data_IF_294086516511
#
_entry.id   IF_294086516511
#
_cell.length_a   1.000
_cell.length_b   1.000
_cell.length_c   1.000
_cell.angle_alpha   90.00
_cell.angle_beta   90.00
_cell.angle_gamma   90.00
#
_symmetry.space_group_name_H-M   'P 1'
#
loop_
_entity.id
_entity.type
_entity.pdbx_description
1 polymer ?
#
# COMPACT_ATOMS: atom_id res chain seq x y z
N UNK A 1 -3.84 -8.29 -7.07
CA UNK A 1 -4.40 -6.89 -6.94
C UNK A 1 -3.35 -6.60 -7.95
N UNK A 2 -3.35 -5.26 -8.47
CA UNK A 2 -2.42 -5.17 -9.44
C UNK A 2 -1.11 -4.84 -8.98
N UNK A 3 -0.71 -4.12 -7.89
CA UNK A 3 1.04 -4.65 -6.91
C UNK A 3 1.22 -5.91 -7.16
N UNK A 4 0.41 -6.92 -6.84
CA UNK A 4 1.04 -7.97 -6.84
C UNK A 4 1.58 -8.47 -8.29
N UNK A 5 0.98 -8.20 -9.28
CA UNK A 5 1.23 -8.41 -10.67
C UNK A 5 2.53 -7.86 -10.58
N UNK A 6 2.50 -6.50 -10.35
CA UNK A 6 3.77 -5.96 -11.03
C UNK A 6 5.14 -6.02 -10.11
N UNK A 7 4.75 -6.60 -8.62
CA UNK A 7 5.75 -6.83 -8.32
C UNK A 7 6.69 -8.07 -8.37
N UNK A 8 5.53 -9.80 -8.32
CA UNK A 8 6.19 -10.09 -9.31
C UNK A 8 6.84 -10.66 -10.76
N UNK A 9 6.24 -9.74 -11.79
CA UNK A 9 6.86 -9.07 -13.37
C UNK A 9 8.32 -8.59 -12.86
N UNK A 10 9.22 -8.18 -11.46
CA UNK A 10 10.20 -7.59 -11.67
C UNK A 10 11.44 -8.61 -11.60
N UNK A 11 12.49 -8.62 -12.59
CA UNK A 11 13.12 -9.14 -12.49
C UNK A 11 14.77 -8.19 -12.12
N UNK A 12 16.11 -8.81 -12.08
CA UNK A 12 17.20 -7.80 -12.14
C UNK A 12 17.75 -7.27 -12.78
N UNK A 13 17.18 -7.81 -14.55
CA UNK A 13 17.70 -7.09 -15.37
C UNK A 13 16.85 -5.79 -16.22
N UNK A 14 15.49 -6.32 -15.36
CA UNK A 14 14.27 -5.23 -15.78
C UNK A 14 14.12 -4.06 -14.55
N UNK A 15 14.61 -4.34 -13.71
CA UNK A 15 14.40 -3.44 -12.53
C UNK A 15 16.06 -2.70 -11.86
N UNK A 16 16.43 -2.23 -13.26
CA UNK A 16 17.83 -1.62 -12.55
C UNK A 16 17.19 -0.10 -12.03
N UNK A 17 16.62 0.20 -11.68
CA UNK A 17 15.78 1.51 -11.24
C UNK A 17 16.47 1.76 -9.95
N UNK A 18 16.17 0.64 -9.26
CA UNK A 18 16.08 0.25 -7.89
C UNK A 18 17.60 -0.81 -7.33
N UNK A 19 18.51 0.07 -6.57
CA UNK A 19 20.32 -0.46 -6.65
C UNK A 19 19.98 -1.66 -5.93
N UNK A 20 18.73 -2.04 -4.50
CA UNK A 20 18.75 -3.04 -3.77
C UNK A 20 18.58 -4.15 -4.27
N UNK A 21 17.77 -3.99 -5.75
CA UNK A 21 17.21 -5.26 -6.08
C UNK A 21 17.91 -6.59 -6.87
N UNK A 22 19.12 -6.40 -6.84
CA UNK A 22 20.19 -7.64 -6.82
C UNK A 22 20.18 -8.28 -5.81
N UNK A 23 20.71 -7.47 -4.91
CA UNK A 23 20.77 -7.99 -3.44
C UNK A 23 20.18 -8.48 -2.84
N UNK A 24 18.81 -8.21 -2.55
CA UNK A 24 16.92 -9.27 -2.90
C UNK A 24 17.46 -10.00 -3.40
N UNK A 25 17.84 -10.40 -5.02
CA UNK A 25 17.66 -11.45 -5.64
C UNK A 25 18.43 -12.81 -5.24
N UNK A 26 19.94 -12.30 -5.12
CA UNK A 26 20.78 -13.04 -4.61
C UNK A 26 20.10 -13.78 -3.09
N UNK A 27 19.51 -12.80 -1.95
CA UNK A 27 19.20 -13.32 -0.67
C UNK A 27 18.04 -14.73 -0.63
N UNK A 28 16.79 -14.27 -1.57
CA UNK A 28 15.89 -14.35 -2.04
C UNK A 28 16.03 -15.85 -2.63
N UNK A 29 16.50 -16.27 -3.44
CA UNK A 29 16.94 -16.98 -3.92
C UNK A 29 18.55 -18.07 -3.88
N UNK A 30 18.97 -17.67 -3.08
CA UNK A 30 20.40 -18.16 -2.70
C UNK A 30 20.96 -18.18 -3.89
N UNK A 31 21.05 -17.45 -4.43
CA UNK A 31 21.73 -17.62 -6.15
C UNK A 31 22.98 -16.10 -5.82
N UNK A 32 24.07 -16.64 -6.79
CA UNK A 32 25.31 -15.14 -6.87
C UNK A 32 25.03 -14.82 -8.58
N UNK A 33 24.61 -13.63 -8.58
CA UNK A 33 25.17 -13.02 -9.93
C UNK A 33 26.85 -13.47 -10.34
N UNK A 34 27.76 -13.63 -10.27
CA UNK A 34 29.16 -13.92 -10.10
C UNK A 34 29.03 -15.31 -10.53
N UNK A 35 28.54 -16.14 -10.07
CA UNK A 35 28.20 -17.83 -10.16
C UNK A 35 27.17 -17.85 -11.60
N UNK A 36 26.23 -16.58 -11.77
CA UNK A 36 25.40 -17.20 -12.95
C UNK A 36 24.35 -17.63 -12.75
N UNK A 37 23.90 -18.21 -11.43
CA UNK A 37 23.08 -19.60 -11.45
C UNK A 37 21.63 -18.54 -11.01
N UNK A 38 21.64 -17.20 -11.09
CA UNK A 38 20.16 -16.50 -10.61
C UNK A 38 19.74 -15.88 -11.67
N UNK A 39 19.77 -16.57 -12.73
CA UNK A 39 18.80 -16.07 -14.07
C UNK A 39 17.59 -17.47 -14.01
N UNK A 40 17.82 -18.35 -13.59
CA UNK A 40 16.77 -19.43 -13.71
C UNK A 40 15.56 -18.97 -12.48
N UNK A 41 15.71 -18.16 -11.65
CA UNK A 41 14.91 -17.70 -11.17
C UNK A 41 13.56 -16.46 -11.08
N UNK A 42 12.28 -16.81 -10.71
CA UNK A 42 11.35 -15.90 -11.01
C UNK A 42 10.27 -15.71 -9.67
N UNK A 43 9.61 -14.18 -9.41
CA UNK A 43 8.76 -14.19 -8.65
C UNK A 43 7.63 -14.87 -8.61
N UNK A 44 7.21 -15.25 -9.64
CA UNK A 44 6.56 -16.06 -10.38
C UNK A 44 6.12 -17.23 -10.08
N UNK A 45 7.23 -17.87 -9.73
CA UNK A 45 7.25 -19.24 -9.11
C UNK A 45 7.50 -19.85 -7.87
N UNK A 46 6.90 -18.41 -6.95
CA UNK A 46 6.63 -18.65 -5.68
C UNK A 46 5.74 -17.56 -5.21
N UNK A 47 4.73 -18.78 -4.53
CA UNK A 47 3.74 -17.59 -3.60
C UNK A 47 4.22 -16.39 -3.37
N UNK A 48 3.03 -15.22 -3.60
CA UNK A 48 2.85 -13.71 -3.33
C UNK A 48 2.90 -13.73 -2.09
N UNK A 49 3.10 -13.07 -1.10
CA UNK A 49 1.98 -12.60 0.03
C UNK A 49 2.54 -11.43 0.48
N UNK A 50 1.48 -10.51 -0.17
CA UNK A 50 1.62 -8.99 0.20
C UNK A 50 1.73 -8.50 1.82
N UNK A 51 3.08 -7.83 1.85
CA UNK A 51 3.17 -7.00 3.17
C UNK A 51 2.10 -6.17 3.66
N UNK A 52 1.15 -6.27 4.91
CA UNK A 52 0.26 -5.97 5.10
C UNK A 52 0.23 -4.26 5.19
N UNK A 53 1.40 -3.44 5.16
CA UNK A 53 1.92 -2.04 4.89
C UNK A 53 1.65 -1.48 3.57
N UNK A 54 1.49 -2.14 2.68
CA UNK A 54 1.77 -1.99 1.58
C UNK A 54 0.57 -1.11 0.73
N UNK A 55 -0.46 -1.26 1.56
CA UNK A 55 -1.63 -0.05 1.07
C UNK A 55 -1.39 1.47 1.78
N UNK A 56 -0.74 1.36 2.91
CA UNK A 56 -0.25 2.16 3.60
C UNK A 56 0.58 3.26 3.07
N UNK A 57 1.87 2.41 2.41
CA UNK A 57 2.52 3.19 1.39
C UNK A 57 1.66 3.93 0.23
N UNK A 58 1.06 2.86 -0.28
CA UNK A 58 0.35 3.20 -1.74
C UNK A 58 -0.54 4.76 -1.65
N UNK A 59 -1.43 4.52 -0.12
CA UNK A 59 -2.10 5.61 -0.09
C UNK A 59 -1.14 6.99 0.88
N UNK A 60 -0.21 7.01 1.22
CA UNK A 60 0.99 8.04 1.22
C UNK A 60 1.31 8.82 0.10
N UNK A 61 1.91 8.15 -0.74
CA UNK A 61 2.32 8.41 -2.27
C UNK A 61 1.30 9.38 -3.08
N UNK A 62 -0.24 8.49 -2.84
CA UNK A 62 -1.31 9.06 -3.60
C UNK A 62 -1.63 10.63 -2.92
N UNK A 63 -1.43 10.61 -1.36
CA UNK A 63 -1.76 11.95 -0.38
C UNK A 63 -1.27 12.94 -0.39
N UNK A 64 0.58 12.46 -0.95
CA UNK A 64 1.02 14.06 -1.39
C UNK A 64 1.14 13.86 -2.86
N UNK A 65 0.53 13.29 -3.86
CA UNK A 65 -0.04 13.73 -5.39
C UNK A 65 -1.29 14.07 -4.97
N UNK A 66 -2.15 13.95 -4.54
CA UNK A 66 -3.34 14.85 -4.09
C UNK A 66 -3.40 16.21 -3.93
N UNK A 67 -2.11 16.43 -2.92
CA UNK A 67 -1.99 17.43 -1.63
C UNK A 67 -1.26 18.70 -2.81
N UNK A 68 -0.12 18.13 -3.44
CA UNK A 68 0.29 18.50 -4.78
C UNK A 68 -0.24 19.31 -6.10
N UNK A 69 -1.57 18.35 -6.67
CA UNK A 69 -2.55 18.86 -7.51
C UNK A 69 -3.32 19.84 -6.65
N UNK A 70 -4.10 19.54 -5.94
CA UNK A 70 -4.85 20.72 -5.45
C UNK A 70 -4.20 21.77 -5.08
N UNK A 71 -2.81 21.91 -4.76
CA UNK A 71 -2.22 23.35 -4.16
C UNK A 71 -1.99 23.47 -5.97
N UNK A 72 -2.02 22.75 -7.02
CA UNK A 72 -1.22 23.38 -8.10
C UNK A 72 -2.61 23.64 -8.56
N UNK A 73 -4.34 23.17 -8.72
CA UNK A 73 -5.51 23.96 -9.22
C UNK A 73 -5.34 25.35 -8.36
N UNK A 74 -4.96 25.71 -7.18
CA UNK A 74 -5.32 26.52 -6.81
C UNK A 74 -4.08 27.88 -7.16
N UNK A 75 -3.23 27.45 -7.09
CA UNK A 75 -2.19 28.60 -7.49
C UNK A 75 -1.67 28.60 -8.84
N UNK A 76 -1.56 27.46 -10.05
CA UNK A 76 -1.77 27.15 -11.39
C UNK A 76 -3.09 27.49 -12.40
N UNK A 77 -4.09 27.42 -12.49
CA UNK A 77 -5.21 27.47 -12.84
C UNK A 77 -5.13 27.35 -14.05
N UNK A 78 -4.57 28.57 -15.23
CA UNK A 78 -3.96 28.42 -16.34
C UNK A 78 -3.18 27.75 -17.15
N UNK A 79 -2.74 26.45 -16.31
CA UNK A 79 -1.95 25.45 -17.07
C UNK A 79 -1.68 24.39 -16.53
N UNK A 80 -1.39 23.31 -17.25
CA UNK A 80 -1.04 22.07 -16.78
C UNK A 80 -0.06 21.75 -16.17
N UNK A 81 0.93 22.40 -16.68
CA UNK A 81 2.19 22.44 -16.39
C UNK A 81 2.63 23.27 -14.97
N UNK A 82 3.71 22.75 -14.03
CA UNK A 82 4.22 23.61 -13.11
C UNK A 82 4.47 25.20 -13.70
N UNK A 83 3.96 26.17 -12.98
CA UNK A 83 3.83 27.54 -12.66
C UNK A 83 4.78 28.19 -12.04
N UNK A 84 5.77 29.54 -11.69
CA UNK A 84 6.13 29.90 -11.03
C UNK A 84 6.28 30.54 -9.37
N UNK A 85 4.97 30.54 -9.56
CA UNK A 85 4.10 30.43 -8.05
C UNK A 85 4.31 28.65 -7.11
N UNK A 86 4.75 27.82 -7.93
CA UNK A 86 5.14 26.31 -7.13
C UNK A 86 7.05 26.10 -7.42
N UNK A 87 7.48 27.28 -7.75
CA UNK A 87 8.95 26.65 -8.02
C UNK A 87 10.01 28.31 -6.62
N UNK A 88 9.81 27.58 -5.87
CA UNK A 88 9.60 26.01 -5.13
C UNK A 88 8.42 25.96 -4.58
N UNK A 89 8.26 25.00 -4.33
CA UNK A 89 7.21 24.49 -3.34
C UNK A 89 6.93 25.22 -2.10
N UNK A 90 6.05 26.38 -1.54
CA UNK A 90 6.12 26.12 -0.39
C UNK A 90 5.52 25.30 0.81
N UNK A 91 6.94 24.52 1.66
CA UNK A 91 6.50 23.37 2.39
C UNK A 91 5.61 23.36 3.49
N UNK A 92 5.22 24.85 3.95
CA UNK A 92 4.63 25.06 5.31
C UNK A 92 2.76 25.23 4.82
N UNK A 93 2.96 25.65 3.99
CA UNK A 93 1.86 25.79 3.02
C UNK A 93 1.21 24.60 2.15
N UNK A 94 2.09 23.53 1.52
CA UNK A 94 1.49 22.71 0.97
C UNK A 94 1.01 21.43 2.21
N UNK A 95 2.02 21.64 3.53
CA UNK A 95 1.32 20.80 4.76
C UNK A 95 -0.10 21.52 5.21
N UNK A 96 0.03 22.46 5.83
CA UNK A 96 -1.43 23.01 6.52
C UNK A 96 -2.20 22.89 5.64
N UNK A 97 -2.33 23.75 4.30
CA UNK A 97 -3.46 23.98 3.40
C UNK A 97 -4.00 22.87 2.64
N UNK A 98 -2.98 21.85 2.20
CA UNK A 98 -3.47 21.24 1.34
C UNK A 98 -3.17 19.35 1.88
N UNK A 99 -1.79 18.87 2.09
CA UNK A 99 -1.77 17.73 3.21
C UNK A 99 -2.78 17.41 3.98
N UNK A 100 -2.90 18.15 5.34
CA UNK A 100 -3.61 18.16 5.54
C UNK A 100 -4.93 18.22 5.68
N UNK A 101 -6.09 18.74 4.46
CA UNK A 101 -7.34 18.89 3.79
C UNK A 101 -7.53 18.21 2.67
N UNK A 102 -6.48 16.72 2.42
CA UNK A 102 -6.72 15.58 1.41
C UNK A 102 -8.03 14.91 1.95
N UNK A 103 -9.07 14.64 0.80
CA UNK A 103 -9.74 13.81 1.26
C UNK A 103 -10.15 12.80 -0.29
N UNK A 104 -9.99 11.99 0.03
CA UNK A 104 -9.84 11.00 -1.25
C UNK A 104 -10.54 9.84 -1.69
N UNK A 105 -11.32 9.09 -2.11
CA UNK A 105 -11.14 7.74 -2.62
C UNK A 105 -9.55 6.55 -2.43
N UNK A 106 -9.72 6.29 -1.64
CA UNK A 106 -8.40 4.98 -1.38
C UNK A 106 -7.91 4.34 -3.00
N UNK A 107 -7.16 3.99 -3.66
CA UNK A 107 -7.03 3.51 -4.59
C UNK A 107 -6.55 2.14 -4.21
N UNK A 108 -7.01 1.53 -5.40
CA UNK A 108 -6.98 0.21 -5.27
C UNK A 108 -8.06 -0.55 -4.26
N UNK A 109 -8.81 0.08 -3.70
CA UNK A 109 -9.39 -0.39 -2.49
C UNK A 109 -10.04 -1.62 -3.12
N UNK A 110 -10.93 -2.59 -2.12
CA UNK A 110 -11.96 -3.60 -2.63
C UNK A 110 -13.14 -3.05 -2.64
N UNK A 111 -13.86 -3.55 -4.06
CA UNK A 111 -14.75 -2.71 -4.33
C UNK A 111 -16.44 -2.71 -3.27
N UNK A 112 -15.96 -3.92 -1.60
CA UNK A 112 -16.95 -3.50 -1.02
C UNK A 112 -16.66 -3.17 0.17
N UNK A 113 -15.26 -1.60 -0.36
CA UNK A 113 -15.30 -0.91 0.89
C UNK A 113 -15.05 0.36 0.09
N UNK A 114 -15.94 1.29 1.10
CA UNK A 114 -15.75 2.65 1.07
C UNK A 114 -14.51 3.50 1.49
N UNK A 115 -13.27 2.82 1.31
CA UNK A 115 -11.65 3.24 2.41
C UNK A 115 -11.86 4.44 1.69
N UNK A 116 -11.45 5.33 2.41
CA UNK A 116 -10.99 6.76 2.25
C UNK A 116 -9.51 7.24 2.92
N UNK A 117 -8.96 7.79 1.90
CA UNK A 117 -7.60 8.55 2.52
C UNK A 117 -7.69 10.22 3.13
N UNK A 118 -7.77 10.55 4.23
CA UNK A 118 -7.78 12.06 5.00
C UNK A 118 -6.94 11.73 5.96
N UNK A 119 -6.46 12.74 6.88
CA UNK A 119 -5.91 13.35 8.11
C UNK A 119 -6.71 13.73 9.13
N UNK A 120 -6.81 13.55 10.58
CA UNK A 120 -7.14 14.28 10.94
C UNK A 120 -6.17 15.56 12.06
N UNK A 121 -6.68 16.59 12.69
CA UNK A 121 -6.33 17.69 12.59
C UNK A 121 -4.50 17.74 13.00
N UNK A 122 -4.24 16.74 13.72
CA UNK A 122 -2.99 16.05 13.52
C UNK A 122 -2.31 15.49 13.43
N UNK A 123 -2.29 15.21 11.54
CA UNK A 123 -1.64 14.34 10.84
C UNK A 123 -1.73 13.04 10.39
N UNK A 124 -2.81 12.22 11.35
CA UNK A 124 -2.86 11.04 11.87
C UNK A 124 -3.79 10.39 11.17
N UNK A 125 -3.89 9.03 10.14
CA UNK A 125 -4.55 8.91 9.52
C UNK A 125 -5.89 8.16 10.01
N UNK A 126 -6.81 7.99 9.75
CA UNK A 126 -8.19 7.43 10.06
C UNK A 126 -7.83 6.12 10.60
N UNK A 127 -8.09 5.68 11.90
CA UNK A 127 -7.26 4.31 12.37
C UNK A 127 -8.74 3.35 11.74
N UNK A 128 -8.05 2.27 10.75
CA UNK A 128 -9.08 1.32 10.29
C UNK A 128 -8.08 -0.04 10.56
N UNK A 129 -9.07 -0.87 11.11
CA UNK A 129 -8.02 -2.22 11.10
C UNK A 129 -9.02 -3.45 11.23
N UNK A 130 -8.31 -4.53 10.47
CA UNK A 130 -9.02 -5.52 10.01
C UNK A 130 -8.89 -6.84 11.10
N UNK A 131 -9.65 -7.25 11.41
CA UNK A 131 -10.18 -8.27 12.68
C UNK A 131 -9.60 -9.50 12.10
N UNK A 132 -8.54 -10.35 12.50
CA UNK A 132 -8.38 -11.75 12.81
C UNK A 132 -8.36 -12.42 13.81
N UNK A 133 -9.12 -13.80 13.10
CA UNK A 133 -8.94 -14.92 14.28
C UNK A 133 -7.91 -16.02 13.74
N UNK A 134 -7.18 -16.33 14.94
CA UNK A 134 -6.03 -17.62 14.37
C UNK A 134 -6.63 -19.28 14.79
N UNK A 135 -6.71 -20.09 13.83
CA UNK A 135 -7.61 -21.56 13.74
C UNK A 135 -7.19 -22.22 12.97
N UNK A 136 -7.65 -23.44 13.07
CA UNK A 136 -6.98 -24.57 12.76
C UNK A 136 -8.02 -25.18 12.20
N UNK A 137 -7.62 -25.11 10.55
CA UNK A 137 -8.33 -26.01 9.33
C UNK A 137 -8.52 -27.42 9.65
N UNK A 138 -9.42 -27.81 8.55
CA UNK A 138 -9.51 -29.73 8.55
C UNK A 138 -8.59 -30.11 8.27
N UNK A 139 -7.19 -29.66 7.39
CA UNK A 139 -6.41 -30.00 7.04
C UNK A 139 -5.52 -30.57 8.39
N UNK A 140 -6.00 -30.03 9.58
CA UNK A 140 -4.50 -29.84 10.58
C UNK A 140 -3.77 -28.59 10.63
N UNK A 141 -3.46 -27.84 9.64
CA UNK A 141 -2.83 -26.43 9.39
C UNK A 141 -3.64 -25.33 10.09
N UNK A 142 -3.03 -24.29 10.83
CA UNK A 142 -3.16 -23.60 11.42
C UNK A 142 -3.25 -22.24 10.42
N UNK A 143 -3.98 -21.24 10.39
CA UNK A 143 -4.23 -19.97 9.41
C UNK A 143 -4.99 -18.83 9.83
N UNK A 144 -4.61 -18.09 9.67
CA UNK A 144 -5.27 -16.21 9.71
C UNK A 144 -6.70 -16.12 9.43
N UNK A 145 -7.96 -15.95 9.62
CA UNK A 145 -9.10 -16.07 8.91
C UNK A 145 -9.73 -13.90 9.52
N UNK A 146 -9.65 -13.55 8.38
CA UNK A 146 -10.67 -12.39 8.69
C UNK A 146 -11.66 -12.44 9.51
N UNK A 147 -12.08 -11.76 10.17
CA UNK A 147 -13.50 -11.50 10.55
C UNK A 147 -14.05 -10.91 11.44
N UNK A 148 -13.48 -9.30 10.47
CA UNK A 148 -14.35 -8.20 10.87
C UNK A 148 -13.33 -7.02 10.68
N UNK A 149 -13.94 -6.18 11.05
CA UNK A 149 -12.80 -4.97 10.94
C UNK A 149 -13.33 -3.64 11.88
N UNK A 150 -12.39 -3.05 12.89
CA UNK A 150 -13.31 -2.01 13.13
C UNK A 150 -12.48 -0.46 12.18
N UNK A 151 -14.07 0.28 12.17
CA UNK A 151 -13.50 1.63 11.11
C UNK A 151 -15.11 2.81 12.07
N UNK A 152 -14.02 3.52 12.95
CA UNK A 152 -15.17 4.05 13.67
C UNK A 152 -16.46 3.61 14.87
N UNK A 153 -16.33 1.88 14.25
CA UNK A 153 -17.13 1.43 14.81
C UNK A 153 -17.07 -0.23 14.58
N UNK A 154 -17.04 -1.26 15.56
CA UNK A 154 -16.94 -2.50 15.44
C UNK A 154 -17.92 -3.48 14.44
N UNK A 155 -17.52 -3.96 13.53
CA UNK A 155 -18.24 -4.94 12.71
C UNK A 155 -17.04 -6.11 12.94
N UNK A 156 -17.95 -7.34 13.37
CA UNK A 156 -17.47 -8.77 13.08
C UNK A 156 -18.73 -9.76 12.69
N UNK A 157 -18.07 -10.48 12.24
CA UNK A 157 -18.83 -11.75 11.32
C UNK A 157 -18.78 -13.11 12.63
N UNK A 158 -18.98 -13.33 13.44
CA UNK A 158 -19.13 -14.58 14.46
C UNK A 158 -19.30 -16.00 13.89
N UNK A 159 -19.84 -16.04 12.87
CA UNK A 159 -20.01 -16.74 12.23
C UNK A 159 -18.50 -17.67 11.46
N UNK A 160 -17.50 -16.94 11.23
CA UNK A 160 -16.10 -16.87 11.27
C UNK A 160 -15.48 -17.19 11.90
N UNK A 161 -15.75 -17.32 13.41
CA UNK A 161 -15.25 -17.79 14.77
C UNK A 161 -15.68 -18.81 14.84
N UNK A 162 -14.59 -20.23 15.19
CA UNK A 162 -14.77 -21.31 15.78
C UNK A 162 -15.07 -21.83 16.97
N UNK A 163 -14.74 -20.88 18.09
CA UNK A 163 -15.12 -20.76 19.46
C UNK A 163 -16.17 -19.82 19.87
N UNK A 164 -16.74 -19.17 18.76
CA UNK A 164 -17.97 -18.61 18.86
C UNK A 164 -19.53 -19.18 18.24
N UNK A 165 -19.06 -19.75 17.28
CA UNK A 165 -20.30 -20.82 16.22
C UNK A 165 -20.26 -21.53 17.34
N UNK A 166 -21.98 -21.69 18.07
CA UNK A 166 -22.76 -22.66 18.85
C UNK A 166 -22.68 -24.41 17.82
#
# INVERSE_FOLDING_TARGET
SDFASYFQSLDPWNNSRNPWFREFWEQRFHCSFRQRDCAAHSLRAVPFEQESKIMFVVNAVYAMAHALHNMHQALCPNTTQLCDAMRPVNGRRLYKDFVLNVKFDAPFRPADTQSEVRFDRFGDGIGRYNIFTYLRAGSGRYRYQKVGYWAEGLTLDTSLIPWASP
#
